data_IF_136710241847
#
_entry.id   IF_136710241847
#
_cell.length_a   1.000
_cell.length_b   1.000
_cell.length_c   1.000
_cell.angle_alpha   90.00
_cell.angle_beta   90.00
_cell.angle_gamma   90.00
#
_symmetry.space_group_name_H-M   'P 1'
#
loop_
_entity.id
_entity.type
_entity.pdbx_description
1 polymer ?
#
# COMPACT_ATOMS: atom_id res chain seq x y z
N UNK A 1 -7.41 4.16 15.51
CA UNK A 1 -7.65 5.25 14.92
C UNK A 1 -7.20 6.40 14.70
N UNK A 2 -6.44 6.81 13.53
CA UNK A 2 -5.24 8.01 13.24
C UNK A 2 -6.17 9.49 12.93
N UNK A 3 -5.40 10.44 13.96
CA UNK A 3 -5.50 11.92 13.46
C UNK A 3 -4.88 12.75 12.77
N UNK A 4 -4.49 13.33 11.54
CA UNK A 4 -4.06 14.17 11.35
C UNK A 4 -4.32 15.64 10.88
N UNK A 5 -3.88 16.78 11.05
CA UNK A 5 -4.54 17.84 10.60
C UNK A 5 -4.07 18.49 9.18
N UNK A 6 -4.45 19.22 8.99
CA UNK A 6 -4.87 19.43 7.69
C UNK A 6 -3.90 20.02 6.91
N UNK A 7 -2.71 20.68 7.67
CA UNK A 7 -1.42 21.62 7.92
C UNK A 7 -0.10 20.49 7.37
N UNK A 8 -0.65 18.81 7.80
CA UNK A 8 0.39 17.93 7.34
C UNK A 8 0.28 17.23 6.06
N UNK A 9 -1.09 17.69 5.44
CA UNK A 9 -1.08 17.05 4.12
C UNK A 9 -2.48 17.25 3.97
N UNK A 10 -3.20 16.70 2.83
CA UNK A 10 -4.73 16.69 1.91
C UNK A 10 -4.63 14.93 1.83
N UNK A 11 -6.11 14.65 1.80
CA UNK A 11 -6.93 13.81 1.07
C UNK A 11 -7.44 14.02 -0.27
N UNK A 12 -7.11 13.72 -1.50
CA UNK A 12 -7.77 13.39 -2.92
C UNK A 12 -8.27 12.69 -3.05
N UNK A 13 -9.68 11.75 -3.50
CA UNK A 13 -10.42 10.57 -3.59
C UNK A 13 -9.69 10.08 -5.20
N UNK A 14 -9.12 11.03 -6.03
CA UNK A 14 -8.36 10.04 -7.13
C UNK A 14 -6.61 10.17 -7.20
N UNK A 15 -6.07 11.06 -5.90
CA UNK A 15 -4.68 10.49 -6.04
C UNK A 15 -4.27 10.23 -4.23
N UNK A 16 -5.42 10.05 -3.67
CA UNK A 16 -5.17 9.69 -2.24
C UNK A 16 -4.38 10.75 -1.19
N UNK A 17 -3.80 10.42 -0.16
CA UNK A 17 -2.76 11.70 0.51
C UNK A 17 -2.01 12.02 -0.17
N UNK A 18 -2.20 13.60 -0.53
CA UNK A 18 -1.90 14.36 -1.23
C UNK A 18 -0.70 15.28 -0.33
N UNK A 19 0.50 15.77 -0.06
CA UNK A 19 1.50 16.68 0.46
C UNK A 19 0.68 18.27 0.46
N UNK A 20 -0.24 18.83 -0.27
CA UNK A 20 -0.99 19.70 -0.18
C UNK A 20 -1.93 20.29 0.99
N UNK A 21 -1.16 21.15 1.62
CA UNK A 21 -1.99 21.66 2.99
C UNK A 21 -3.64 21.76 2.68
N UNK A 22 -3.99 21.87 3.46
CA UNK A 22 -5.46 22.31 3.86
C UNK A 22 -6.34 22.53 5.12
N UNK A 23 -5.76 23.94 5.44
CA UNK A 23 -5.92 24.60 6.69
C UNK A 23 -8.05 24.45 7.10
N UNK A 24 -8.22 24.22 8.67
CA UNK A 24 -9.30 24.29 8.87
C UNK A 24 -10.12 22.83 8.89
N UNK A 25 -9.21 21.89 8.11
CA UNK A 25 -9.43 20.22 7.95
C UNK A 25 -8.53 19.56 9.26
N UNK A 26 -9.61 18.40 9.89
CA UNK A 26 -8.89 17.61 10.41
C UNK A 26 -9.42 16.05 9.55
N UNK A 27 -8.28 15.07 9.35
CA UNK A 27 -9.05 13.87 8.31
C UNK A 27 -8.77 12.88 9.77
N UNK A 28 -9.30 12.20 9.70
CA UNK A 28 -9.54 11.11 10.65
C UNK A 28 -9.63 9.53 10.10
N UNK A 29 -8.52 8.86 10.17
CA UNK A 29 -8.88 7.31 9.53
C UNK A 29 -8.73 6.16 10.71
N UNK A 30 -10.30 5.47 10.23
CA UNK A 30 -10.69 4.58 11.05
C UNK A 30 -10.35 3.34 10.16
N UNK A 31 -10.42 2.61 10.82
CA UNK A 31 -10.08 0.50 10.43
C UNK A 31 -10.58 0.36 11.43
N UNK A 32 -12.30 -0.13 10.77
CA UNK A 32 -13.18 -1.31 11.20
C UNK A 32 -12.90 -2.45 12.02
N UNK A 33 -12.66 -3.03 13.02
CA UNK A 33 -12.65 -4.38 13.76
C UNK A 33 -13.41 -5.45 12.66
N UNK A 34 -14.19 -5.41 11.77
CA UNK A 34 -14.23 -6.45 10.34
C UNK A 34 -13.17 -6.38 9.36
N UNK A 35 -12.54 -5.35 9.31
CA UNK A 35 -11.34 -4.97 8.26
C UNK A 35 -12.01 -4.32 7.22
N UNK A 36 -12.97 -3.96 6.87
CA UNK A 36 -13.93 -3.16 5.71
C UNK A 36 -13.34 -1.74 6.00
N UNK A 37 -13.57 -0.79 4.94
CA UNK A 37 -14.01 0.20 5.03
C UNK A 37 -15.16 0.95 5.48
N UNK A 38 -15.44 1.75 5.77
CA UNK A 38 -16.63 2.40 6.19
C UNK A 38 -17.76 2.78 5.23
N UNK A 39 -18.79 2.38 5.13
CA UNK A 39 -19.75 2.98 4.55
C UNK A 39 -20.32 4.69 4.58
N UNK A 40 -20.66 5.13 3.48
CA UNK A 40 -21.15 6.38 3.41
C UNK A 40 -21.44 6.88 4.63
N UNK A 41 -22.83 6.08 4.49
CA UNK A 41 -23.67 6.34 5.51
C UNK A 41 -22.84 7.08 7.01
N UNK A 42 -21.92 5.74 7.38
CA UNK A 42 -21.24 5.77 8.62
C UNK A 42 -20.22 6.48 8.75
N UNK A 43 -19.13 7.12 7.48
CA UNK A 43 -18.79 8.31 7.78
C UNK A 43 -19.67 9.52 7.61
N UNK A 44 -20.84 9.84 7.60
CA UNK A 44 -21.32 11.17 7.17
C UNK A 44 -22.17 11.32 8.81
N UNK A 45 -22.70 9.88 9.33
CA UNK A 45 -22.83 9.92 11.06
C UNK A 45 -21.44 10.56 11.79
N UNK A 46 -20.59 9.92 11.73
CA UNK A 46 -19.28 10.22 12.36
C UNK A 46 -19.11 11.63 11.75
N UNK A 47 -18.87 11.98 11.06
CA UNK A 47 -18.85 13.27 10.84
C UNK A 47 -20.18 14.46 11.66
N UNK A 48 -21.14 14.07 11.46
CA UNK A 48 -22.26 15.00 12.31
C UNK A 48 -22.28 14.77 13.88
N UNK A 49 -22.15 13.19 14.48
CA UNK A 49 -21.56 13.04 15.84
C UNK A 49 -20.59 13.88 16.74
N UNK A 50 -19.08 14.23 15.22
CA UNK A 50 -17.85 15.20 16.09
C UNK A 50 -18.53 16.47 15.69
N UNK A 51 -19.08 16.97 15.02
CA UNK A 51 -19.48 18.56 14.77
C UNK A 51 -19.75 19.35 15.94
N UNK A 52 -20.07 19.01 17.68
CA UNK A 52 -20.56 19.82 18.20
C UNK A 52 -19.49 19.57 19.52
N UNK A 53 -18.31 18.34 18.94
CA UNK A 53 -16.81 18.74 19.75
C UNK A 53 -15.76 19.39 19.03
N UNK A 54 -16.11 19.87 17.71
CA UNK A 54 -15.13 20.65 16.92
C UNK A 54 -15.31 22.37 17.57
N UNK A 55 -14.01 22.92 17.49
CA UNK A 55 -13.86 24.29 17.78
C UNK A 55 -13.74 24.71 16.07
N UNK A 56 -14.64 26.17 16.49
CA UNK A 56 -15.36 26.65 15.59
C UNK A 56 -14.86 27.05 14.50
N UNK A 57 -13.65 26.63 13.68
CA UNK A 57 -12.97 26.86 12.47
C UNK A 57 -12.67 25.42 12.12
N UNK A 58 -13.06 24.26 12.79
CA UNK A 58 -11.92 22.80 12.26
C UNK A 58 -13.32 22.00 11.62
N UNK A 59 -13.42 21.36 10.40
CA UNK A 59 -14.08 20.52 9.97
C UNK A 59 -13.72 19.13 9.68
N UNK A 60 -14.14 18.25 10.50
CA UNK A 60 -13.85 16.84 10.73
C UNK A 60 -14.02 16.10 9.20
N UNK A 61 -13.01 15.49 8.86
CA UNK A 61 -13.50 14.65 7.67
C UNK A 61 -12.79 13.00 7.59
N UNK A 62 -13.63 12.30 7.70
CA UNK A 62 -13.64 10.78 7.37
C UNK A 62 -13.08 10.22 6.24
N UNK A 63 -11.95 9.91 6.39
CA UNK A 63 -11.50 9.09 5.23
C UNK A 63 -11.04 7.95 5.71
N UNK A 64 -11.02 7.11 4.00
CA UNK A 64 -10.56 5.51 4.59
C UNK A 64 -9.08 5.53 4.94
N UNK A 65 -8.48 4.90 5.04
CA UNK A 65 -6.90 4.20 5.98
C UNK A 65 -6.56 3.64 4.40
N UNK A 66 -5.47 3.81 3.85
CA UNK A 66 -4.62 3.71 3.30
C UNK A 66 -4.07 2.54 3.34
N UNK A 67 -3.53 1.29 3.60
CA UNK A 67 -3.29 -0.24 4.05
C UNK A 67 -2.55 -0.24 2.42
N UNK A 68 -0.91 -0.73 3.48
CA UNK A 68 -0.04 -1.40 2.92
C UNK A 68 -0.36 -2.45 3.09
N UNK A 69 -0.11 -3.90 2.10
CA UNK A 69 -0.50 -5.16 2.43
C UNK A 69 0.98 -5.33 2.11
N UNK A 70 1.41 -6.82 2.77
CA UNK A 70 2.77 -7.44 2.48
C UNK A 70 2.37 -9.23 2.43
N UNK A 71 2.45 -9.45 1.39
CA UNK A 71 2.92 -10.78 0.42
C UNK A 71 3.97 -11.47 0.75
N UNK A 72 3.90 -12.26 2.18
CA UNK A 72 5.12 -13.40 2.51
C UNK A 72 5.62 -14.45 1.31
N UNK A 73 6.27 -14.27 1.28
CA UNK A 73 6.65 -16.03 0.61
C UNK A 73 8.17 -16.88 1.51
N UNK A 74 6.97 -17.73 2.42
CA UNK A 74 8.40 -18.23 3.48
C UNK A 74 8.35 -19.77 2.83
N UNK A 75 9.55 -19.94 2.56
CA UNK A 75 10.04 -21.34 2.82
C UNK A 75 11.04 -21.73 4.15
N UNK A 76 10.90 -22.88 4.64
CA UNK A 76 11.72 -23.00 5.74
C UNK A 76 11.47 -24.51 5.60
N UNK A 77 13.03 -24.98 5.99
CA UNK A 77 13.71 -26.41 6.37
C UNK A 77 13.95 -26.67 7.67
N UNK A 78 12.83 -28.11 8.04
CA UNK A 78 13.03 -28.69 9.25
C UNK A 78 13.33 -29.81 9.52
N UNK A 79 14.50 -30.57 11.09
CA UNK A 79 14.53 -31.76 11.48
C UNK A 79 13.38 -32.70 12.25
N UNK A 80 13.58 -33.27 10.89
CA UNK A 80 12.09 -34.47 11.22
C UNK A 80 12.62 -35.14 12.27
N UNK A 81 13.66 -35.42 12.65
CA UNK A 81 14.29 -36.00 13.92
C UNK A 81 13.74 -35.54 15.02
N UNK A 82 13.61 -34.46 15.06
CA UNK A 82 12.95 -33.40 16.39
C UNK A 82 11.83 -32.87 16.88
N UNK A 83 11.04 -33.61 15.59
CA UNK A 83 9.65 -33.30 15.69
C UNK A 83 8.76 -34.73 15.27
N UNK A 84 7.22 -34.79 15.82
CA UNK A 84 6.87 -35.87 15.49
C UNK A 84 5.62 -34.87 14.72
N UNK A 85 5.47 -33.32 14.42
CA UNK A 85 4.26 -32.91 13.52
C UNK A 85 5.02 -33.30 12.03
N UNK A 86 3.95 -33.03 11.30
CA UNK A 86 4.04 -33.08 9.48
C UNK A 86 4.70 -31.71 9.27
N UNK A 87 4.92 -31.90 7.92
CA UNK A 87 5.32 -30.62 7.42
C UNK A 87 3.95 -29.64 7.17
N UNK A 88 2.74 -30.26 6.95
CA UNK A 88 1.63 -29.41 6.58
C UNK A 88 1.62 -28.62 8.42
N UNK A 89 1.46 -29.26 9.27
CA UNK A 89 1.68 -29.38 10.43
C UNK A 89 2.29 -27.99 10.99
N UNK A 90 3.48 -27.65 10.87
CA UNK A 90 4.39 -27.21 10.59
C UNK A 90 3.99 -25.60 9.97
N UNK A 91 3.41 -25.83 8.49
CA UNK A 91 3.48 -24.88 7.86
C UNK A 91 2.35 -24.09 8.46
N UNK A 92 0.95 -24.87 9.08
CA UNK A 92 -0.46 -23.99 9.49
C UNK A 92 -0.05 -23.70 10.75
N UNK A 93 1.48 -23.98 11.92
CA UNK A 93 1.63 -23.75 12.64
C UNK A 93 2.05 -22.05 12.42
N UNK A 94 3.15 -21.86 11.46
CA UNK A 94 4.10 -21.17 10.94
C UNK A 94 3.15 -19.86 10.73
N UNK A 95 1.87 -20.62 9.58
CA UNK A 95 0.81 -19.27 9.55
C UNK A 95 0.19 -18.86 10.26
N UNK A 96 -0.56 -19.02 11.50
CA UNK A 96 -1.00 -18.68 12.76
C UNK A 96 -0.23 -17.92 13.00
N UNK A 97 0.41 -18.19 13.85
CA UNK A 97 2.04 -17.62 14.32
C UNK A 97 1.88 -15.99 13.11
N UNK A 98 2.05 -16.22 11.91
CA UNK A 98 2.16 -15.25 11.17
C UNK A 98 0.94 -14.23 11.16
N UNK A 99 0.04 -14.90 11.27
CA UNK A 99 -1.68 -14.09 11.22
C UNK A 99 -1.65 -13.38 12.74
N UNK A 100 -1.44 -14.18 13.57
CA UNK A 100 -1.45 -13.41 15.00
C UNK A 100 -0.42 -12.16 15.49
N UNK A 101 0.74 -12.12 14.46
CA UNK A 101 1.78 -11.40 14.42
C UNK A 101 1.03 -9.72 13.76
N UNK A 102 0.44 -10.48 12.33
CA UNK A 102 -0.77 -9.44 11.60
C UNK A 102 -1.89 -8.89 12.63
N UNK A 103 -2.21 -9.40 13.42
CA UNK A 103 -3.83 -9.01 14.11
C UNK A 103 -3.57 -8.21 15.24
N UNK A 104 -2.38 -8.30 15.88
CA UNK A 104 -1.90 -8.13 17.22
C UNK A 104 -0.88 -6.84 17.24
N UNK A 105 0.07 -6.71 15.82
CA UNK A 105 0.60 -5.26 15.75
C UNK A 105 1.11 -5.18 14.31
N UNK A 106 0.76 -5.52 13.54
CA UNK A 106 0.80 -4.86 12.36
C UNK A 106 -0.35 -4.08 11.89
N UNK A 107 -1.99 -4.73 11.95
CA UNK A 107 -2.91 -4.37 11.94
C UNK A 107 -3.46 -2.64 12.52
N UNK A 108 -2.52 -2.99 13.47
CA UNK A 108 -2.60 -1.13 14.18
C UNK A 108 -2.34 -0.04 13.55
N UNK A 109 -2.77 1.51 13.93
CA UNK A 109 -2.02 2.42 13.05
C UNK A 109 -0.36 2.30 13.82
N UNK A 110 0.54 2.95 12.65
CA UNK A 110 1.88 3.06 13.24
C UNK A 110 2.66 1.14 13.35
N UNK A 111 2.02 0.95 12.92
CA UNK A 111 2.66 -1.22 13.07
C UNK A 111 3.89 -0.74 11.87
N UNK A 112 4.71 -0.81 12.45
CA UNK A 112 6.26 -1.16 11.52
C UNK A 112 6.12 -2.48 11.31
N UNK A 113 6.57 -3.19 10.02
CA UNK A 113 7.30 -4.38 9.58
C UNK A 113 8.96 -4.48 9.70
N UNK A 114 8.91 -5.30 10.50
CA UNK A 114 10.87 -5.84 10.97
C UNK A 114 11.01 -6.84 10.27
N UNK A 115 11.70 -6.88 8.92
CA UNK A 115 11.98 -8.78 8.27
C UNK A 115 12.72 -9.56 9.35
N UNK A 116 13.21 -8.98 10.36
CA UNK A 116 14.36 -9.68 10.55
C UNK A 116 13.65 -10.41 12.52
N UNK A 117 12.35 -9.25 12.23
CA UNK A 117 11.89 -9.81 13.72
C UNK A 117 10.76 -11.21 13.24
N UNK A 118 10.66 -11.10 11.97
CA UNK A 118 9.98 -11.87 11.74
C UNK A 118 10.29 -13.27 11.18
N UNK A 119 11.22 -12.84 10.55
CA UNK A 119 12.16 -14.14 10.14
C UNK A 119 12.63 -15.02 12.12
N UNK A 120 12.80 -14.30 13.02
CA UNK A 120 12.95 -14.68 14.03
C UNK A 120 11.68 -15.14 15.00
N UNK A 121 10.86 -14.61 14.51
CA UNK A 121 9.18 -15.19 14.73
C UNK A 121 9.05 -16.76 14.57
N UNK A 122 9.32 -16.86 12.93
CA UNK A 122 9.44 -18.22 12.34
C UNK A 122 10.46 -19.01 12.93
N UNK A 123 11.58 -18.58 12.97
CA UNK A 123 12.31 -19.33 13.67
C UNK A 123 11.90 -19.59 14.89
N UNK A 124 11.46 -19.19 15.89
CA UNK A 124 10.78 -19.43 17.35
C UNK A 124 9.75 -20.43 17.60
N UNK A 125 8.93 -20.72 16.16
CA UNK A 125 7.67 -20.86 16.00
C UNK A 125 7.66 -22.70 16.42
N UNK A 126 8.76 -23.80 16.17
CA UNK A 126 9.20 -24.74 16.40
C UNK A 126 10.54 -24.78 16.20
N UNK A 127 11.03 -25.53 17.39
CA UNK A 127 12.96 -26.15 17.74
C UNK A 127 13.23 -26.65 16.50
N UNK A 128 12.24 -27.45 15.98
CA UNK A 128 13.08 -27.91 14.88
C UNK A 128 12.96 -27.44 13.48
N UNK A 129 12.87 -26.18 13.22
CA UNK A 129 13.00 -25.14 12.19
C UNK A 129 14.61 -24.76 12.41
N UNK A 130 15.26 -24.91 11.57
CA UNK A 130 16.53 -24.60 11.53
C UNK A 130 17.05 -23.51 10.20
N UNK A 131 15.92 -23.48 9.30
CA UNK A 131 16.39 -22.51 8.34
C UNK A 131 15.01 -21.75 7.27
N UNK A 132 14.76 -20.64 7.87
CA UNK A 132 13.86 -19.61 7.17
C UNK A 132 13.98 -19.42 5.91
N UNK A 133 13.62 -19.10 4.85
CA UNK A 133 13.91 -17.93 3.76
C UNK A 133 12.84 -17.19 3.15
N UNK A 134 12.40 -15.90 3.77
CA UNK A 134 11.48 -15.11 3.49
C UNK A 134 11.42 -14.13 2.36
N UNK A 135 10.59 -14.09 1.47
CA UNK A 135 10.49 -12.54 0.44
C UNK A 135 9.41 -12.40 0.93
N UNK A 136 9.34 -11.29 1.17
CA UNK A 136 8.45 -9.74 1.50
C UNK A 136 8.09 -8.93 -0.18
N UNK A 137 7.30 -8.94 -0.46
CA UNK A 137 6.26 -8.52 -1.34
C UNK A 137 5.10 -6.96 -0.96
N UNK A 138 5.35 -5.53 -1.24
CA UNK A 138 4.19 -4.73 -0.91
C UNK A 138 3.50 -4.50 -1.79
N UNK A 139 2.05 -4.57 -1.47
CA UNK A 139 0.76 -4.07 -2.89
C UNK A 139 -0.16 -3.24 -2.17
N UNK A 140 -1.00 -2.51 -3.03
CA UNK A 140 -2.35 -1.67 -2.41
C UNK A 140 -2.69 -2.44 -3.92
N UNK A 141 -4.21 -2.60 -3.05
CA UNK A 141 -5.35 -2.76 -3.83
C UNK A 141 -5.96 -1.11 -4.61
N UNK A 142 -5.93 -1.46 -5.87
CA UNK A 142 -6.36 -0.46 -6.88
C UNK A 142 -7.97 -0.71 -7.11
N UNK A 143 -9.05 -0.07 -7.13
CA UNK A 143 -9.93 -0.53 -7.65
C UNK A 143 -10.08 0.52 -9.07
N UNK A 144 -9.76 0.09 -10.22
CA UNK A 144 -9.52 1.06 -11.51
C UNK A 144 -10.77 1.03 -12.03
N UNK A 145 -11.36 2.13 -12.22
CA UNK A 145 -12.44 2.88 -12.72
C UNK A 145 -12.37 1.99 -14.61
N UNK A 146 -13.13 1.98 -14.92
CA UNK A 146 -13.43 0.63 -15.86
C UNK A 146 -14.00 1.30 -17.29
N UNK A 147 -14.49 2.72 -17.31
CA UNK A 147 -15.73 3.18 -17.82
C UNK A 147 -15.07 4.47 -18.55
N UNK A 148 -13.88 4.95 -18.05
CA UNK A 148 -12.84 5.62 -18.62
C UNK A 148 -11.28 5.60 -18.23
N UNK A 149 -10.41 6.13 -19.35
CA UNK A 149 -9.09 6.40 -19.10
C UNK A 149 -8.99 7.01 -17.62
N UNK A 150 -8.38 6.72 -16.62
CA UNK A 150 -7.89 7.15 -15.41
C UNK A 150 -6.43 6.95 -15.21
N UNK A 151 -5.90 7.69 -14.60
CA UNK A 151 -4.16 7.96 -13.96
C UNK A 151 -4.60 7.72 -12.64
N UNK A 152 -3.81 6.98 -12.08
CA UNK A 152 -3.72 6.79 -10.34
C UNK A 152 -2.69 6.72 -10.09
N UNK A 153 -2.27 7.46 -9.20
CA UNK A 153 -0.91 7.47 -8.28
C UNK A 153 -0.55 6.85 -6.96
N UNK A 154 0.05 6.31 -6.70
CA UNK A 154 -0.05 4.77 -5.48
C UNK A 154 1.13 5.10 -4.43
N UNK A 155 1.14 5.63 -3.45
CA UNK A 155 2.57 5.79 -2.72
C UNK A 155 2.94 4.85 -2.10
N UNK A 156 3.96 3.95 -1.81
CA UNK A 156 4.06 2.59 -1.21
C UNK A 156 4.88 3.21 -0.22
N UNK A 157 5.06 4.26 0.26
CA UNK A 157 6.19 5.45 1.33
C UNK A 157 6.99 4.07 1.52
N UNK A 158 7.99 3.81 0.56
CA UNK A 158 8.89 2.34 0.99
C UNK A 158 9.87 2.94 -0.53
N UNK A 159 10.97 2.71 0.07
CA UNK A 159 12.09 2.81 -1.42
C UNK A 159 11.99 1.42 -2.17
N UNK A 160 11.92 1.19 -3.55
CA UNK A 160 11.94 0.07 -3.94
C UNK A 160 13.74 -0.43 -4.23
N UNK A 161 13.95 -1.32 -4.21
CA UNK A 161 15.45 -2.13 -4.55
C UNK A 161 15.36 -2.13 -5.96
N UNK A 162 16.25 -0.77 -6.56
CA UNK A 162 16.34 -0.66 -8.04
C UNK A 162 17.58 -0.06 -7.71
N UNK A 163 18.78 -1.42 -8.13
CA UNK A 163 20.45 -1.08 -8.57
C UNK A 163 20.68 -0.35 -9.02
N UNK A 164 20.54 -0.54 -10.11
CA UNK A 164 21.04 0.32 -11.39
C UNK A 164 19.54 0.15 -12.60
N UNK A 165 19.90 1.26 -13.39
CA UNK A 165 18.78 1.55 -14.74
C UNK A 165 18.38 0.42 -15.60
N UNK A 166 17.30 -0.32 -15.25
CA UNK A 166 16.99 -1.04 -16.27
C UNK A 166 17.18 -2.60 -15.73
N UNK A 167 16.88 -2.11 -14.11
CA UNK A 167 16.68 -3.81 -13.40
C UNK A 167 15.61 -4.32 -13.55
N UNK A 168 15.96 -5.72 -13.60
CA UNK A 168 14.73 -6.47 -13.59
C UNK A 168 13.81 -6.87 -15.12
N UNK A 169 14.32 -5.45 -16.06
CA UNK A 169 13.41 -5.25 -17.43
C UNK A 169 12.83 -6.48 -18.29
N UNK A 170 13.46 -7.32 -18.30
CA UNK A 170 13.14 -8.67 -18.88
C UNK A 170 12.22 -9.66 -18.68
N UNK A 171 12.44 -9.51 -17.02
CA UNK A 171 11.29 -10.00 -15.95
C UNK A 171 9.87 -9.11 -15.67
N UNK A 172 10.24 -8.31 -16.33
CA UNK A 172 9.11 -7.40 -16.12
C UNK A 172 8.76 -5.87 -15.31
N UNK A 173 9.80 -5.59 -14.82
CA UNK A 173 10.46 -4.33 -14.02
C UNK A 173 10.02 -5.05 -12.44
N UNK A 174 10.57 -3.72 -12.00
CA UNK A 174 10.72 -4.07 -10.00
C UNK A 174 8.96 -3.97 -9.50
N UNK A 175 8.08 -3.06 -10.61
CA UNK A 175 6.50 -3.03 -9.67
C UNK A 175 5.53 -3.82 -10.95
N UNK A 176 4.77 -4.29 -10.84
CA UNK A 176 3.87 -5.28 -11.09
C UNK A 176 2.53 -4.91 -10.36
N UNK A 177 1.26 -5.09 -11.72
CA UNK A 177 0.13 -5.48 -11.32
C UNK A 177 -0.51 -6.95 -11.32
N UNK A 178 -1.48 -7.22 -10.93
CA UNK A 178 -2.44 -8.35 -11.25
C UNK A 178 -3.44 -8.10 -12.35
N UNK A 179 -3.52 -9.09 -13.29
CA UNK A 179 -4.00 -9.09 -14.14
C UNK A 179 -5.83 -8.56 -13.90
N UNK A 180 -6.47 -8.42 -14.60
CA UNK A 180 -7.88 -8.00 -14.09
C UNK A 180 -8.66 -8.27 -15.81
N UNK A 181 -9.79 -8.34 -16.01
CA UNK A 181 -11.09 -8.31 -16.90
C UNK A 181 -11.52 -7.49 -16.82
N UNK A 182 -11.59 -6.45 -18.12
CA UNK A 182 -12.80 -6.05 -18.68
C UNK A 182 -13.63 -6.37 -19.52
N UNK A 183 -14.44 -6.96 -19.78
CA UNK A 183 -15.64 -7.42 -21.24
C UNK A 183 -14.74 -8.52 -21.45
N UNK A 184 -14.51 -9.73 -20.68
CA UNK A 184 -13.52 -10.68 -20.95
C UNK A 184 -12.48 -10.58 -21.84
N UNK A 185 -11.83 -9.44 -21.65
CA UNK A 185 -10.42 -9.43 -22.38
C UNK A 185 -9.20 -8.90 -20.95
N UNK A 186 -8.44 -9.64 -21.11
CA UNK A 186 -7.39 -9.64 -20.32
C UNK A 186 -6.27 -7.81 -20.22
N UNK A 187 -6.12 -7.02 -19.39
CA UNK A 187 -5.68 -6.43 -18.73
C UNK A 187 -4.33 -6.16 -18.23
N UNK A 188 -3.64 -5.40 -17.63
CA UNK A 188 -3.12 -5.62 -16.87
C UNK A 188 -1.90 -3.74 -16.98
N UNK A 189 -2.14 -3.07 -15.47
CA UNK A 189 -1.47 -2.38 -15.33
C UNK A 189 -0.18 -2.06 -15.79
N UNK A 190 0.13 -0.89 -16.63
CA UNK A 190 1.68 -0.67 -17.08
C UNK A 190 1.83 0.59 -16.52
N UNK A 191 3.27 0.33 -16.06
CA UNK A 191 3.59 1.17 -14.92
C UNK A 191 4.61 2.24 -15.37
N UNK A 192 4.76 3.26 -15.44
CA UNK A 192 5.73 4.33 -15.67
C UNK A 192 6.05 4.82 -14.59
N UNK A 193 7.41 4.41 -13.89
CA UNK A 193 7.81 5.22 -12.53
C UNK A 193 8.57 6.61 -12.65
N UNK A 194 7.78 7.88 -12.81
CA UNK A 194 7.97 8.89 -12.26
C UNK A 194 8.90 9.08 -11.00
N UNK A 195 9.78 9.40 -10.81
CA UNK A 195 10.52 10.06 -9.61
C UNK A 195 10.41 11.65 -9.60
N UNK A 196 9.35 11.77 -8.94
CA UNK A 196 9.35 13.15 -8.76
C UNK A 196 10.33 13.66 -7.86
N UNK A 197 11.39 14.55 -8.23
CA UNK A 197 11.89 15.57 -7.02
C UNK A 197 11.39 17.06 -7.59
N UNK A 198 10.82 17.30 -6.57
CA UNK A 198 10.25 18.58 -6.21
C UNK A 198 11.02 19.49 -6.39
N UNK A 199 11.68 20.36 -7.29
CA UNK A 199 12.79 21.79 -6.86
C UNK A 199 10.73 22.72 -6.88
N UNK A 200 10.74 22.82 -5.34
CA UNK A 200 9.76 24.54 -5.65
C UNK A 200 10.56 25.67 -6.16
N UNK A 201 10.55 26.49 -7.04
CA UNK A 201 10.70 27.39 -7.71
C UNK A 201 9.80 28.29 -8.14
N UNK A 202 9.45 29.18 -7.16
CA UNK A 202 8.58 30.75 -6.92
C UNK A 202 9.14 31.35 -7.84
N UNK A 203 8.58 31.65 -9.00
CA UNK A 203 7.82 33.17 -9.69
C UNK A 203 7.65 32.77 -10.90
N UNK A 204 6.00 33.19 -11.38
CA UNK A 204 5.82 33.75 -12.79
C UNK A 204 6.01 33.05 -14.01
N UNK A 205 4.60 32.93 -14.25
CA UNK A 205 3.87 33.09 -15.98
C UNK A 205 4.64 32.46 -17.11
N UNK A 206 3.67 30.92 -17.35
CA UNK A 206 3.38 30.50 -18.71
C UNK A 206 4.49 30.02 -19.43
N UNK A 207 4.39 28.65 -19.62
CA UNK A 207 4.76 27.58 -20.64
C UNK A 207 6.16 27.87 -21.84
N UNK A 208 7.12 27.40 -21.68
CA UNK A 208 7.65 27.08 -22.77
C UNK A 208 8.40 25.24 -22.37
N UNK A 209 8.00 24.73 -23.80
CA UNK A 209 8.30 23.73 -24.34
C UNK A 209 9.68 22.95 -24.55
N UNK A 210 10.70 22.49 -23.75
CA UNK A 210 11.41 22.10 -24.45
C UNK A 210 11.30 20.38 -25.07
N UNK A 211 11.98 20.61 -25.87
CA UNK A 211 11.85 19.28 -27.04
C UNK A 211 12.74 18.43 -26.81
N UNK A 212 12.98 17.28 -26.11
CA UNK A 212 13.23 15.56 -26.77
C UNK A 212 14.32 15.16 -27.15
N UNK A 213 14.86 13.77 -27.30
CA UNK A 213 14.52 12.58 -27.64
C UNK A 213 14.30 11.34 -26.67
N UNK A 214 13.43 10.45 -26.70
CA UNK A 214 12.12 9.71 -27.42
C UNK A 214 11.80 8.93 -25.96
N UNK A 215 10.38 8.80 -26.08
CA UNK A 215 9.17 8.97 -26.81
C UNK A 215 8.49 9.18 -25.79
N UNK A 216 7.27 10.41 -26.38
CA UNK A 216 6.41 10.49 -25.58
C UNK A 216 5.15 9.43 -25.98
N UNK A 217 4.67 8.75 -25.00
CA UNK A 217 3.37 7.94 -25.12
C UNK A 217 2.10 8.17 -24.06
N UNK A 218 1.45 8.09 -24.24
CA UNK A 218 0.20 8.24 -23.40
C UNK A 218 -0.21 6.57 -23.28
N UNK A 219 -1.19 6.51 -21.97
CA UNK A 219 -1.69 5.34 -21.67
C UNK A 219 -2.26 4.76 -22.84
N UNK A 220 -1.91 3.51 -23.84
CA UNK A 220 -2.44 2.90 -24.12
C UNK A 220 -2.69 1.13 -23.94
N UNK A 221 -3.71 1.19 -23.42
CA UNK A 221 -4.19 -0.26 -23.15
C UNK A 221 -3.31 -1.52 -24.38
N UNK A 222 -2.40 -2.02 -24.00
CA UNK A 222 -2.16 -2.67 -24.53
C UNK A 222 -2.96 -4.15 -24.71
N UNK A 223 -4.05 -4.73 -25.31
CA UNK A 223 -4.43 -6.08 -25.88
C UNK A 223 -2.71 -7.17 -25.76
N UNK A 224 -2.27 -7.96 -24.91
CA UNK A 224 -1.73 -8.75 -25.49
C UNK A 224 -2.24 -9.65 -26.35
#
# INVERSE_FOLDING_TARGET
MQVFGGDSGSYDTSLGVVSTPEYGKVFISIKSTTGNNLTTTEKTQLVTDLSPYTVASITPVVVDPQTTQLILTTTFKFDSSKTTSTASELATLVTNTLTSFNTNTLGQFEGMFRHSHVTGLIDDTDTSIKSNVTNVVMAHNLTPTTTASTSYTINLNNSFYNPHSGHNVSSGGIIASTGFKINNLRFKLTHICEFSMVIVCILFSFVVKLRLPSLCVWLIFKSC
#
